data_IF_837165275175
#
_entry.id   IF_837165275175
#
_cell.length_a   1.000
_cell.length_b   1.000
_cell.length_c   1.000
_cell.angle_alpha   90.00
_cell.angle_beta   90.00
_cell.angle_gamma   90.00
#
_symmetry.space_group_name_H-M   'P 1'
#
loop_
_entity.id
_entity.type
_entity.pdbx_description
1 polymer ?
#
# COMPACT_ATOMS: atom_id res chain seq x y z
N UNK A 1 10.89 8.97 -13.83
CA UNK A 1 10.49 9.47 -13.56
C UNK A 1 9.93 11.01 -13.65
N UNK A 2 9.09 10.88 -14.24
CA UNK A 2 8.57 12.01 -15.35
C UNK A 2 8.09 12.81 -14.43
N UNK A 3 7.00 12.40 -13.41
CA UNK A 3 6.00 13.23 -12.34
C UNK A 3 7.44 14.00 -11.18
N UNK A 4 8.65 13.82 -11.17
CA UNK A 4 9.71 14.54 -10.60
C UNK A 4 10.10 16.04 -11.09
N UNK A 5 9.89 16.15 -12.80
CA UNK A 5 10.22 17.08 -13.75
C UNK A 5 9.31 18.23 -13.11
N UNK A 6 7.91 17.57 -13.01
CA UNK A 6 6.99 18.63 -12.37
C UNK A 6 6.10 18.63 -10.72
N UNK A 7 7.90 18.53 -9.95
CA UNK A 7 7.41 18.81 -8.22
C UNK A 7 6.96 17.82 -7.89
N UNK A 8 6.65 16.80 -8.48
CA UNK A 8 5.94 15.78 -7.10
C UNK A 8 7.29 14.91 -6.97
N UNK A 9 6.68 14.36 -5.43
CA UNK A 9 7.29 13.66 -4.39
C UNK A 9 6.95 12.71 -4.00
N UNK A 10 5.84 12.23 -4.04
CA UNK A 10 4.61 11.12 -3.53
C UNK A 10 3.96 10.51 -4.48
N UNK A 11 4.02 8.86 -5.02
CA UNK A 11 3.61 8.36 -5.52
C UNK A 11 2.87 6.98 -5.64
N UNK A 12 1.85 6.50 -5.92
CA UNK A 12 1.77 5.26 -6.00
C UNK A 12 2.37 4.18 -7.14
N UNK A 13 2.94 3.62 -6.19
CA UNK A 13 3.55 2.01 -6.79
C UNK A 13 2.25 0.41 -7.00
N UNK A 14 2.05 0.64 -8.55
CA UNK A 14 0.86 0.30 -8.82
C UNK A 14 1.45 -0.74 -10.19
N UNK A 15 1.19 -2.00 -10.28
CA UNK A 15 0.40 -2.68 -9.35
C UNK A 15 1.60 -3.79 -9.12
N UNK A 16 1.61 -2.87 -7.27
CA UNK A 16 2.50 -4.15 -6.58
C UNK A 16 3.58 -4.85 -6.69
N UNK A 17 2.56 -5.76 -6.68
CA UNK A 17 2.90 -7.38 -6.50
C UNK A 17 3.25 -7.15 -8.01
N UNK A 18 2.37 -7.13 -9.04
CA UNK A 18 2.50 -6.99 -10.52
C UNK A 18 3.62 -6.71 -11.12
N UNK A 19 4.61 -5.37 -10.38
CA UNK A 19 5.34 -4.76 -10.78
C UNK A 19 6.78 -5.32 -10.03
N UNK A 20 6.77 -6.51 -9.22
CA UNK A 20 8.01 -7.29 -8.63
C UNK A 20 7.97 -7.19 -7.28
N UNK A 21 7.39 -5.96 -6.13
CA UNK A 21 6.94 -6.20 -5.51
C UNK A 21 7.99 -5.25 -4.42
N UNK A 22 7.95 -5.62 -3.61
CA UNK A 22 9.42 -5.60 -2.46
C UNK A 22 10.31 -4.97 -2.69
N UNK A 23 10.73 -6.04 -3.30
CA UNK A 23 12.23 -6.37 -3.79
C UNK A 23 12.54 -4.75 -5.30
N UNK A 24 11.29 -5.30 -6.12
CA UNK A 24 11.21 -4.38 -6.92
C UNK A 24 11.47 -2.83 -6.35
N UNK A 25 10.30 -2.71 -5.49
CA UNK A 25 10.42 -1.34 -5.15
C UNK A 25 11.61 -0.56 -4.07
N UNK A 26 12.21 -1.11 -3.30
CA UNK A 26 13.34 -1.12 -2.87
C UNK A 26 14.77 -0.56 -4.39
N UNK A 27 14.40 -1.68 -5.46
CA UNK A 27 15.63 -0.82 -6.57
C UNK A 27 15.27 0.42 -6.69
N UNK A 28 14.10 0.42 -7.15
CA UNK A 28 13.65 1.64 -7.60
C UNK A 28 13.63 2.91 -6.49
N UNK A 29 13.05 2.83 -5.48
CA UNK A 29 13.31 3.44 -4.63
C UNK A 29 15.33 3.99 -4.36
N UNK A 30 15.90 3.72 -4.65
CA UNK A 30 17.44 3.52 -4.25
C UNK A 30 17.82 4.57 -4.65
N UNK A 31 17.78 5.27 -5.85
CA UNK A 31 17.83 6.20 -6.51
C UNK A 31 17.81 7.85 -6.16
N UNK A 32 16.38 7.44 -5.59
CA UNK A 32 15.23 8.32 -4.89
C UNK A 32 15.07 8.93 -3.61
N UNK A 33 15.76 9.13 -3.21
CA UNK A 33 16.00 9.02 -1.65
C UNK A 33 14.88 9.91 -0.61
N UNK A 34 14.49 10.82 -1.50
CA UNK A 34 13.55 11.68 -1.02
C UNK A 34 12.08 11.72 -1.51
N UNK A 35 11.88 10.58 -2.60
CA UNK A 35 10.72 10.39 -2.68
C UNK A 35 10.19 9.39 -1.84
N UNK A 36 8.73 8.97 -1.69
CA UNK A 36 7.88 8.13 -0.99
C UNK A 36 6.95 7.75 -1.74
N UNK A 37 6.00 6.72 -1.07
CA UNK A 37 5.58 5.67 -1.72
C UNK A 37 4.04 5.23 -1.40
N UNK A 38 3.08 4.83 -1.54
CA UNK A 38 2.19 3.99 -1.26
C UNK A 38 1.63 3.00 -2.30
N UNK A 39 2.32 1.98 -2.16
CA UNK A 39 2.19 0.52 -3.01
C UNK A 39 0.62 0.58 -2.87
N UNK A 40 0.10 -0.43 -4.24
CA UNK A 40 -1.28 -0.97 -4.29
C UNK A 40 -1.23 -1.66 -5.28
N UNK A 41 -2.17 -3.02 -5.23
CA UNK A 41 -2.41 -3.82 -5.62
C UNK A 41 -1.21 -5.51 -5.31
N UNK A 42 -2.25 -6.71 -5.44
CA UNK A 42 -1.91 -7.26 -4.44
C UNK A 42 -1.92 -7.31 -2.94
N UNK A 43 -1.50 -6.19 -2.20
CA UNK A 43 -1.22 -6.41 -1.12
C UNK A 43 -2.40 -6.70 0.17
N UNK A 44 -1.94 -7.23 1.23
CA UNK A 44 -3.12 -7.74 2.05
C UNK A 44 -2.76 -8.06 3.12
N UNK A 45 -3.24 -8.32 4.22
CA UNK A 45 -2.53 -8.64 5.59
C UNK A 45 -1.18 -9.73 5.99
N UNK A 46 -1.05 -10.24 4.74
CA UNK A 46 -0.20 -11.10 5.16
C UNK A 46 1.46 -10.64 4.61
N UNK A 47 1.15 -10.03 3.78
CA UNK A 47 2.67 -9.07 3.02
C UNK A 47 2.55 -7.40 3.43
N UNK A 48 1.72 -6.29 3.73
CA UNK A 48 1.58 -5.38 3.75
C UNK A 48 2.55 -4.38 4.76
N UNK A 49 2.87 -5.27 5.90
CA UNK A 49 4.24 -4.95 6.78
C UNK A 49 5.30 -4.84 6.24
N UNK A 50 5.45 -5.69 5.26
CA UNK A 50 6.91 -5.75 4.56
C UNK A 50 6.85 -4.99 3.42
N UNK A 51 6.09 -4.16 2.84
CA UNK A 51 6.04 -3.15 2.53
C UNK A 51 6.32 -1.84 3.75
N UNK A 52 5.25 -1.74 4.22
CA UNK A 52 5.73 -0.53 5.34
C UNK A 52 7.06 -0.54 5.99
N UNK A 53 7.66 -1.92 6.27
CA UNK A 53 9.56 -1.86 6.49
C UNK A 53 10.18 -1.09 5.62
N UNK A 54 9.60 -0.38 4.70
CA UNK A 54 10.28 0.43 3.75
C UNK A 54 10.39 1.80 3.99
N UNK A 55 11.36 2.47 4.32
CA UNK A 55 11.89 3.86 4.48
C UNK A 55 11.34 4.74 3.47
N UNK A 56 11.18 4.06 2.07
CA UNK A 56 10.20 4.80 0.81
C UNK A 56 8.69 4.69 0.91
N UNK A 57 8.52 3.87 1.82
CA UNK A 57 6.96 4.05 2.09
C UNK A 57 6.04 4.35 3.03
N UNK A 58 5.03 4.97 2.74
CA UNK A 58 5.03 5.89 4.24
C UNK A 58 3.38 5.27 4.35
N UNK A 59 2.68 4.41 2.98
CA UNK A 59 1.47 4.05 3.47
C UNK A 59 1.12 2.87 2.41
N UNK A 60 0.12 2.20 2.23
CA UNK A 60 -0.56 1.35 1.32
C UNK A 60 -1.84 1.12 1.16
N UNK A 61 -2.18 0.82 0.08
CA UNK A 61 -3.69 0.58 -0.53
C UNK A 61 -3.95 -1.00 -0.42
N UNK A 62 -5.21 -1.07 0.46
CA UNK A 62 -5.69 -2.53 -0.27
C UNK A 62 -7.25 -2.65 -0.21
N UNK A 63 -7.77 -3.38 -0.92
CA UNK A 63 -9.22 -3.71 -1.43
C UNK A 63 -10.03 -4.29 -0.08
N UNK A 64 -8.87 -5.00 0.41
CA UNK A 64 -9.51 -6.53 1.63
C UNK A 64 -10.28 -5.65 2.84
N UNK A 65 -10.02 -4.05 2.89
CA UNK A 65 -10.92 -3.58 4.34
C UNK A 65 -12.62 -3.38 4.30
N UNK A 66 -12.72 -3.16 2.48
CA UNK A 66 -14.35 -3.36 1.95
C UNK A 66 -14.41 -4.64 0.89
N UNK A 67 -14.71 -5.61 1.81
CA UNK A 67 -15.40 -6.84 1.37
C UNK A 67 -16.67 -6.23 -0.06
N UNK A 68 -16.64 -6.96 -1.05
CA UNK A 68 -17.97 -6.78 -1.61
C UNK A 68 -18.87 -6.75 -0.95
N UNK A 69 -19.22 -8.24 -0.39
CA UNK A 69 -19.96 -9.27 -0.21
C UNK A 69 -20.22 -8.40 0.97
N UNK A 70 -19.37 -8.13 2.35
CA UNK A 70 -19.97 -7.18 3.55
C UNK A 70 -20.59 -5.92 2.85
N UNK A 71 -20.55 -5.21 2.15
CA UNK A 71 -20.67 -3.96 1.41
C UNK A 71 -22.02 -4.21 0.66
N UNK A 72 -22.50 -4.99 0.14
CA UNK A 72 -24.03 -5.88 -0.25
C UNK A 72 -24.78 -6.26 0.96
N UNK A 73 -24.17 -6.65 1.79
CA UNK A 73 -24.98 -7.14 2.94
C UNK A 73 -25.40 -5.88 4.03
N UNK A 74 -24.78 -4.85 3.92
CA UNK A 74 -24.73 -3.50 4.87
C UNK A 74 -23.71 -3.93 6.10
N UNK A 75 -22.64 -4.89 6.05
CA UNK A 75 -22.71 -5.98 7.45
C UNK A 75 -21.06 -4.91 7.49
N UNK A 76 -21.23 -3.32 8.05
CA UNK A 76 -20.66 -2.22 8.32
C UNK A 76 -19.55 -2.48 9.42
N UNK A 77 -20.13 -3.59 10.33
CA UNK A 77 -18.86 -3.87 11.57
C UNK A 77 -17.81 -5.04 11.33
N UNK A 78 -18.59 -6.15 10.28
CA UNK A 78 -17.16 -6.27 9.69
C UNK A 78 -16.44 -5.20 8.94
N UNK A 79 -16.53 -4.60 8.01
CA UNK A 79 -15.48 -3.61 7.74
C UNK A 79 -14.83 -2.57 8.82
N UNK A 80 -15.77 -2.38 10.12
CA UNK A 80 -15.26 -1.43 11.04
C UNK A 80 -14.59 -2.66 11.47
N UNK A 81 -14.10 -3.76 12.07
CA UNK A 81 -13.68 -4.87 12.26
C UNK A 81 -11.81 -4.90 11.70
N UNK A 82 -12.39 -4.92 10.06
CA UNK A 82 -10.73 -5.03 9.33
C UNK A 82 -10.42 -3.92 9.21
N UNK A 83 -10.71 -2.71 8.89
CA UNK A 83 -10.04 -1.15 9.66
C UNK A 83 -9.19 -1.31 10.56
N UNK A 84 -10.25 -2.07 11.71
CA UNK A 84 -9.06 -1.69 12.84
C UNK A 84 -8.13 -2.42 13.26
N UNK A 85 -8.34 -4.03 12.81
CA UNK A 85 -7.31 -4.84 12.51
C UNK A 85 -5.71 -4.63 11.88
N UNK A 86 -6.53 -3.91 10.21
CA UNK A 86 -5.21 -3.12 9.65
C UNK A 86 -4.48 -2.13 10.52
N UNK A 87 -4.97 -1.43 11.02
CA UNK A 87 -4.37 0.27 11.81
C UNK A 87 -3.60 -0.62 12.84
N UNK A 88 -4.26 -2.00 13.67
CA UNK A 88 -3.43 -2.03 14.99
C UNK A 88 -2.48 -2.91 14.49
N UNK A 89 -2.91 -4.22 13.66
CA UNK A 89 -1.44 -4.81 12.77
C UNK A 89 -0.67 -3.80 12.10
N UNK A 90 -0.59 -2.94 11.65
CA UNK A 90 0.35 -1.75 11.00
C UNK A 90 1.58 -1.30 12.17
N UNK A 91 0.97 -1.37 13.69
CA UNK A 91 2.29 -0.81 14.78
C UNK A 91 3.72 -1.83 14.30
#
# INVERSE_FOLDING_TARGET
MLGMQYGLKEFKFFPAEANGGVKALQAIAGPFGHIRFCPTGGISPANYRDYLALNSVLCIGGSWLVPADALEAGDYDRITTLAREAVEGAK
#
